data_IF_544709144430
#
_entry.id   IF_544709144430
#
_cell.length_a   1.000
_cell.length_b   1.000
_cell.length_c   1.000
_cell.angle_alpha   90.00
_cell.angle_beta   90.00
_cell.angle_gamma   90.00
#
_symmetry.space_group_name_H-M   'P 1'
#
loop_
_entity.id
_entity.type
_entity.pdbx_description
1 polymer ?
#
# COMPACT_ATOMS: atom_id res chain seq x y z
N UNK A 1 -9.16 -6.67 12.70
CA UNK A 1 -7.02 -6.56 12.39
C UNK A 1 -6.27 -7.49 11.42
N UNK A 2 -5.96 -7.37 10.20
CA UNK A 2 -4.85 -8.15 9.69
C UNK A 2 -4.10 -8.56 9.63
N UNK A 3 -3.57 -9.52 9.98
CA UNK A 3 -2.35 -10.81 10.76
C UNK A 3 -1.65 -10.70 9.77
N UNK A 4 -1.54 -10.61 8.71
CA UNK A 4 -0.45 -10.27 7.76
C UNK A 4 -1.14 -8.79 6.89
N UNK A 5 0.10 -9.39 6.14
CA UNK A 5 0.40 -8.09 4.88
C UNK A 5 -0.35 -8.51 3.90
N UNK A 6 -1.38 -7.48 3.61
CA UNK A 6 -2.22 -7.45 2.19
C UNK A 6 -1.58 -7.62 0.87
N UNK A 7 -0.69 -7.45 0.71
CA UNK A 7 0.28 -7.96 -0.59
C UNK A 7 0.83 -9.52 -0.68
N UNK A 8 1.79 -9.03 0.41
CA UNK A 8 2.63 -10.95 0.00
C UNK A 8 2.02 -11.83 1.62
N UNK A 9 1.22 -11.31 2.33
CA UNK A 9 0.98 -12.12 3.16
C UNK A 9 1.52 -12.65 4.08
N UNK A 10 2.72 -11.95 4.51
CA UNK A 10 3.51 -12.43 5.66
C UNK A 10 3.10 -11.71 6.66
N UNK A 11 3.36 -12.98 7.84
CA UNK A 11 2.84 -12.51 9.25
C UNK A 11 3.73 -11.68 10.28
N UNK A 12 2.73 -10.93 11.43
CA UNK A 12 3.40 -9.67 11.78
C UNK A 12 4.19 -10.88 12.74
N UNK A 13 5.83 -9.99 13.05
CA UNK A 13 5.73 -8.95 13.73
C UNK A 13 6.55 -7.61 12.96
N UNK A 14 6.54 -7.44 11.89
CA UNK A 14 7.19 -6.47 11.09
C UNK A 14 6.19 -5.20 11.43
N UNK A 15 6.96 -3.98 11.39
CA UNK A 15 5.79 -2.68 11.16
C UNK A 15 4.82 -2.64 10.29
N UNK A 16 3.66 -2.57 10.44
CA UNK A 16 2.56 -1.94 9.73
C UNK A 16 2.26 -0.79 9.16
N UNK A 17 2.41 -0.76 7.94
CA UNK A 17 2.96 0.68 6.90
C UNK A 17 1.11 0.88 6.30
N UNK A 18 0.46 2.03 6.41
CA UNK A 18 -0.67 1.98 5.63
C UNK A 18 -0.19 1.94 3.94
N UNK A 19 -1.13 1.50 3.39
CA UNK A 19 -1.08 1.24 2.11
C UNK A 19 -2.23 1.91 1.07
N UNK A 20 -3.18 2.69 1.84
CA UNK A 20 -4.69 3.22 1.77
C UNK A 20 -5.75 2.75 2.27
N UNK A 21 -6.81 3.26 2.41
CA UNK A 21 -8.35 2.67 2.01
C UNK A 21 -9.20 1.75 1.19
N UNK A 22 -9.98 1.15 1.93
CA UNK A 22 -10.94 0.36 1.27
C UNK A 22 -11.98 1.46 1.08
N UNK A 23 -13.02 1.62 0.11
CA UNK A 23 -14.03 2.42 0.06
C UNK A 23 -14.75 2.16 0.78
N UNK A 24 -14.89 0.99 1.95
CA UNK A 24 -15.80 1.38 3.00
C UNK A 24 -15.16 1.90 4.55
N UNK A 25 -13.99 2.38 4.17
CA UNK A 25 -13.56 3.08 4.90
C UNK A 25 -12.24 2.13 6.09
N UNK A 26 -12.20 0.83 5.51
CA UNK A 26 -11.48 0.16 6.12
C UNK A 26 -9.51 0.15 5.52
N UNK A 27 -8.90 0.32 6.90
CA UNK A 27 -7.26 1.35 5.91
C UNK A 27 -7.01 -0.22 5.96
N UNK A 28 -5.82 -0.34 4.80
CA UNK A 28 -4.90 -1.86 4.33
C UNK A 28 -3.53 -1.49 4.81
N UNK A 29 -3.04 -2.58 4.81
CA UNK A 29 -1.86 -2.29 5.65
C UNK A 29 -0.81 -3.61 5.07
N UNK A 30 0.83 -2.70 5.23
CA UNK A 30 1.47 -3.84 4.21
C UNK A 30 2.69 -4.08 5.04
N UNK A 31 3.59 -4.71 4.89
CA UNK A 31 4.90 -4.46 5.28
C UNK A 31 5.62 -3.40 4.82
N UNK A 32 7.28 -3.13 5.31
CA UNK A 32 7.89 -1.88 4.72
C UNK A 32 8.41 -2.38 3.30
N UNK A 33 7.97 -3.65 2.83
CA UNK A 33 8.76 -3.44 1.38
C UNK A 33 7.22 -3.22 0.58
N UNK A 34 6.43 -4.28 0.77
CA UNK A 34 5.20 -3.47 -0.07
C UNK A 34 4.95 -2.26 -0.26
N UNK A 35 4.61 -1.76 1.19
CA UNK A 35 4.25 -0.22 1.00
C UNK A 35 5.36 0.50 0.18
N UNK A 36 6.79 0.43 -0.25
CA UNK A 36 7.92 1.09 -0.98
C UNK A 36 7.13 1.05 -2.32
N UNK A 37 6.82 -0.18 -2.62
CA UNK A 37 6.90 -0.82 -3.90
C UNK A 37 5.00 -0.22 -4.41
N UNK A 38 4.45 -0.12 -2.88
CA UNK A 38 3.07 1.06 -3.58
C UNK A 38 3.47 1.88 -3.86
N UNK A 39 4.02 2.72 -2.79
CA UNK A 39 4.37 4.46 -2.97
C UNK A 39 4.99 4.72 -4.27
N UNK A 40 6.13 3.95 -5.02
CA UNK A 40 6.59 3.54 -5.92
C UNK A 40 5.67 3.84 -7.24
N UNK A 41 4.30 3.07 -7.05
CA UNK A 41 3.83 2.46 -8.22
C UNK A 41 2.70 4.16 -8.40
N UNK A 42 2.09 4.03 -6.86
CA UNK A 42 1.18 5.73 -6.94
C UNK A 42 1.90 7.21 -7.26
N UNK A 43 3.52 7.23 -7.00
CA UNK A 43 3.97 7.87 -7.64
C UNK A 43 3.99 8.14 -9.23
N UNK A 44 4.61 6.73 -9.67
CA UNK A 44 4.29 6.80 -11.24
C UNK A 44 3.22 6.84 -11.81
N UNK A 45 1.55 6.60 -11.23
CA UNK A 45 0.38 6.78 -11.63
C UNK A 45 0.09 8.14 -11.70
N UNK A 46 0.38 8.67 -10.91
CA UNK A 46 0.37 10.09 -10.58
C UNK A 46 1.05 11.27 -12.03
N UNK A 47 2.20 11.05 -11.74
CA UNK A 47 3.28 11.34 -13.01
C UNK A 47 3.05 11.56 -14.15
N UNK A 48 2.44 9.86 -14.72
CA UNK A 48 1.21 9.45 -15.70
C UNK A 48 -0.43 10.27 -16.19
N UNK A 49 -0.38 10.81 -15.29
CA UNK A 49 -2.05 11.32 -14.73
C UNK A 49 -1.49 12.98 -15.34
N UNK A 50 -0.37 13.33 -14.46
CA UNK A 50 -0.47 14.43 -15.32
C UNK A 50 0.55 15.02 -16.72
N UNK A 51 0.90 13.62 -17.32
CA UNK A 51 1.38 13.92 -18.64
C UNK A 51 0.27 13.93 -19.69
N UNK A 52 -0.80 13.34 -18.94
CA UNK A 52 -1.85 13.06 -19.85
C UNK A 52 -3.20 13.89 -20.14
N UNK A 53 -2.44 15.36 -18.97
CA UNK A 53 -3.22 16.35 -19.05
C UNK A 53 -2.79 17.45 -19.83
#
# INVERSE_FOLDING_TARGET
>A
MGDACAICHVKWPRPRTPLGGLPEGHEVYGCDECAGIVEAHAARSREQELVLH
#
